data_IF_688598249039
#
_entry.id   IF_688598249039
#
_cell.length_a   1.000
_cell.length_b   1.000
_cell.length_c   1.000
_cell.angle_alpha   90.00
_cell.angle_beta   90.00
_cell.angle_gamma   90.00
#
_symmetry.space_group_name_H-M   'P 1'
#
loop_
_entity.id
_entity.type
_entity.pdbx_description
1 polymer ?
#
# COMPACT_ATOMS: atom_id res chain seq x y z
N UNK A 1 4.74 4.86 21.53
CA UNK A 1 4.14 3.66 21.64
C UNK A 1 5.12 2.04 22.75
N UNK A 2 4.57 1.59 23.28
CA UNK A 2 5.03 0.55 23.79
C UNK A 2 5.75 -0.41 23.62
N UNK A 3 5.87 -0.91 21.95
CA UNK A 3 5.96 -1.65 20.80
C UNK A 3 6.72 -1.06 20.11
N UNK A 4 8.17 -1.87 19.50
CA UNK A 4 9.10 -1.40 18.52
C UNK A 4 8.92 -3.14 17.43
N UNK A 5 8.55 -3.63 17.66
CA UNK A 5 9.35 -4.75 16.56
C UNK A 5 7.08 -5.72 16.46
N UNK A 6 7.13 -6.24 15.23
CA UNK A 6 6.11 -7.11 15.21
C UNK A 6 5.71 -7.78 15.98
N UNK A 7 7.09 -9.06 16.34
CA UNK A 7 6.98 -9.85 17.34
C UNK A 7 6.44 -9.45 18.66
N UNK A 8 7.05 -8.21 19.28
CA UNK A 8 6.69 -7.40 20.70
C UNK A 8 5.15 -6.63 20.14
N UNK A 9 4.99 -6.52 19.21
CA UNK A 9 3.05 -5.73 18.91
C UNK A 9 2.09 -7.39 19.51
N UNK A 10 2.43 -8.40 18.32
CA UNK A 10 1.65 -9.32 19.12
C UNK A 10 1.75 -9.74 20.12
N UNK A 11 2.79 -10.04 20.71
CA UNK A 11 2.94 -10.40 22.10
C UNK A 11 1.91 -9.80 23.07
N UNK A 12 2.26 -8.37 22.95
CA UNK A 12 1.09 -7.33 23.85
C UNK A 12 -0.30 -7.85 23.50
N UNK A 13 -0.48 -7.93 22.04
CA UNK A 13 -1.91 -8.19 21.74
C UNK A 13 -2.73 -9.80 22.25
N UNK A 14 -1.47 -10.79 22.52
CA UNK A 14 -1.84 -11.96 23.42
C UNK A 14 -2.16 -11.63 24.84
N UNK A 15 -0.97 -10.76 25.62
CA UNK A 15 -1.29 -10.64 26.46
C UNK A 15 -2.28 -10.14 27.13
N UNK A 16 -2.76 -9.22 26.70
CA UNK A 16 -3.71 -7.85 27.10
C UNK A 16 -5.22 -8.93 26.17
N UNK A 17 -5.27 -9.43 25.67
CA UNK A 17 -6.30 -10.07 24.55
C UNK A 17 -7.07 -9.24 23.89
N UNK A 18 -6.61 -8.41 23.12
CA UNK A 18 -6.92 -7.35 22.20
C UNK A 18 -6.59 -7.72 20.76
N UNK A 19 -6.96 -7.11 19.88
CA UNK A 19 -6.33 -6.87 18.50
C UNK A 19 -5.31 -6.15 18.34
N UNK A 20 -4.80 -6.06 17.27
CA UNK A 20 -3.69 -4.62 16.94
C UNK A 20 -4.36 -3.76 16.52
N UNK A 21 -5.46 -3.33 16.43
CA UNK A 21 -6.24 -2.72 15.71
C UNK A 21 -6.45 -2.10 17.67
N UNK A 22 -7.29 -2.28 18.49
CA UNK A 22 -7.75 -1.76 19.37
C UNK A 22 -6.12 -1.44 20.26
N UNK A 23 -5.31 -2.33 20.17
CA UNK A 23 -4.06 -1.56 20.93
C UNK A 23 -3.41 -0.92 20.31
N UNK A 24 -3.70 -0.04 19.19
CA UNK A 24 -2.83 0.73 18.70
C UNK A 24 -3.57 2.10 18.66
N UNK A 25 -4.97 2.07 18.71
CA UNK A 25 -6.26 2.82 19.10
C UNK A 25 -5.40 3.59 20.24
N UNK A 26 -5.12 2.81 21.26
CA UNK A 26 -5.10 2.97 22.85
C UNK A 26 -3.57 3.84 22.67
N UNK A 27 -2.57 3.23 21.86
CA UNK A 27 -1.51 3.55 22.23
C UNK A 27 -1.39 5.18 21.57
N UNK A 28 -2.22 5.42 20.37
CA UNK A 28 -2.42 6.38 19.11
C UNK A 28 -2.64 7.32 20.75
N UNK A 29 -4.14 7.10 20.86
CA UNK A 29 -4.70 8.21 21.96
C UNK A 29 -3.48 8.55 22.99
N UNK A 30 -2.85 7.57 23.89
CA UNK A 30 -2.01 8.05 24.93
C UNK A 30 -0.98 9.20 24.23
N UNK A 31 -0.09 8.46 22.71
CA UNK A 31 0.83 9.45 22.34
C UNK A 31 -0.07 10.76 22.08
N UNK A 32 -0.69 11.07 21.03
CA UNK A 32 -1.35 12.67 20.90
C UNK A 32 -1.92 13.30 21.87
N UNK A 33 -1.99 12.65 23.44
CA UNK A 33 -3.22 13.28 24.32
C UNK A 33 -4.71 13.13 23.99
N UNK A 34 -5.08 12.87 23.12
CA UNK A 34 -6.28 12.66 22.44
C UNK A 34 -7.45 11.42 23.09
N UNK A 35 -8.62 11.46 22.58
CA UNK A 35 -9.58 10.23 23.26
C UNK A 35 -9.22 9.54 22.35
N UNK A 36 -9.65 8.08 22.27
CA UNK A 36 -9.82 7.18 21.18
C UNK A 36 -11.23 7.38 20.33
N UNK A 37 -12.14 8.24 20.45
CA UNK A 37 -13.20 8.57 19.76
C UNK A 37 -12.62 9.76 18.85
N UNK A 38 -11.78 10.68 19.32
CA UNK A 38 -11.63 11.48 18.67
C UNK A 38 -10.24 11.16 16.92
N UNK A 39 -9.44 10.11 17.76
CA UNK A 39 -8.34 9.18 16.60
C UNK A 39 -9.48 8.31 16.13
N UNK A 40 -10.30 7.79 16.42
CA UNK A 40 -11.34 7.36 15.71
C UNK A 40 -11.64 8.09 14.80
N UNK A 41 -13.18 9.02 14.59
CA UNK A 41 -13.05 9.80 13.45
C UNK A 41 -12.41 10.51 12.68
N UNK A 42 -11.21 10.83 12.88
CA UNK A 42 -9.99 11.28 12.49
C UNK A 42 -9.66 10.18 11.09
N UNK A 43 -9.27 8.70 11.56
CA UNK A 43 -9.47 7.93 10.75
C UNK A 43 -10.86 7.03 10.25
N UNK A 44 -11.74 7.34 10.55
CA UNK A 44 -12.79 7.20 9.67
C UNK A 44 -12.80 8.40 8.89
N UNK A 45 -12.72 9.68 8.57
CA UNK A 45 -12.33 10.49 8.10
C UNK A 45 -11.50 10.28 6.64
N UNK A 46 -10.37 9.37 7.29
CA UNK A 46 -9.40 8.83 6.02
C UNK A 46 -10.00 8.11 5.28
N UNK A 47 -10.59 7.01 6.02
CA UNK A 47 -11.60 6.24 5.06
C UNK A 47 -12.70 6.63 4.06
N UNK A 48 -13.10 7.87 4.55
CA UNK A 48 -13.88 8.56 4.00
C UNK A 48 -13.35 8.81 2.50
N UNK A 49 -12.42 9.59 2.50
CA UNK A 49 -11.55 10.55 2.16
C UNK A 49 -10.88 8.82 0.75
N UNK A 50 -10.38 7.84 0.81
CA UNK A 50 -9.76 6.85 0.80
C UNK A 50 -11.21 6.12 -0.38
N UNK A 51 -12.36 5.95 -0.30
CA UNK A 51 -13.74 5.45 -0.35
C UNK A 51 -13.98 6.56 -1.76
N UNK A 52 -14.03 8.06 -1.44
CA UNK A 52 -13.88 9.04 -2.42
C UNK A 52 -13.21 8.97 -3.64
N UNK A 53 -11.89 8.42 -3.51
CA UNK A 53 -10.69 8.66 -4.71
C UNK A 53 -10.59 7.29 -5.51
N UNK A 54 -11.33 5.68 -4.88
CA UNK A 54 -11.58 5.19 -5.41
C UNK A 54 -12.56 5.30 -6.37
N UNK A 55 -14.01 6.16 -6.18
CA UNK A 55 -15.27 6.15 -6.93
C UNK A 55 -14.56 7.06 -7.97
N UNK A 56 -13.89 8.55 -7.43
CA UNK A 56 -13.51 9.71 -8.27
C UNK A 56 -12.73 8.65 -9.84
N UNK A 57 -11.91 7.54 -9.56
CA UNK A 57 -10.49 7.10 -10.82
C UNK A 57 -11.77 6.13 -11.00
N UNK A 58 -12.85 5.66 -10.49
CA UNK A 58 -13.44 4.83 -11.44
C UNK A 58 -14.50 5.84 -12.44
N UNK A 59 -14.59 6.66 -12.35
CA UNK A 59 -15.88 7.56 -13.09
C UNK A 59 -15.30 9.01 -13.54
N UNK A 60 -14.13 9.37 -12.97
CA UNK A 60 -13.77 10.74 -13.67
C UNK A 60 -12.75 10.21 -14.80
N UNK A 61 -12.41 11.35 -15.27
CA UNK A 61 -11.26 11.39 -16.00
C UNK A 61 -10.01 11.62 -15.52
N UNK A 62 -9.46 10.99 -15.18
CA UNK A 62 -8.02 10.42 -14.50
C UNK A 62 -6.86 10.67 -15.18
N UNK A 63 -6.91 11.28 -16.52
CA UNK A 63 -5.42 11.64 -16.99
C UNK A 63 -4.79 12.49 -16.49
N UNK A 64 -3.20 12.34 -16.10
CA UNK A 64 -2.37 12.23 -15.88
C UNK A 64 -1.82 13.97 -16.46
N UNK A 65 -1.29 14.72 -15.69
CA UNK A 65 -1.01 16.38 -16.25
C UNK A 65 0.25 15.75 -17.37
N UNK A 66 1.18 14.86 -17.06
CA UNK A 66 1.43 14.12 -18.35
C UNK A 66 0.99 13.83 -19.66
N UNK A 67 -0.05 12.79 -19.70
CA UNK A 67 -0.42 12.37 -20.67
C UNK A 67 -0.04 11.16 -20.78
N UNK A 68 0.66 10.79 -19.34
CA UNK A 68 1.44 9.20 -19.67
C UNK A 68 0.48 8.01 -19.22
N UNK A 69 -0.21 8.48 -18.16
CA UNK A 69 -1.06 7.74 -17.47
C UNK A 69 -2.71 7.75 -17.37
N UNK A 70 -3.84 7.32 -17.29
CA UNK A 70 -5.13 7.46 -16.72
C UNK A 70 -6.05 6.56 -17.78
N UNK A 71 -7.16 6.30 -17.21
CA UNK A 71 -8.45 5.61 -17.21
C UNK A 71 -7.69 3.93 -16.97
N UNK A 72 -7.11 3.53 -16.58
CA UNK A 72 -6.28 1.96 -16.63
C UNK A 72 -7.07 1.86 -15.40
N UNK A 73 -7.54 2.41 -14.75
CA UNK A 73 -8.44 1.89 -13.43
C UNK A 73 -9.98 1.55 -14.26
N UNK A 74 -10.67 2.28 -15.08
CA UNK A 74 -11.88 2.09 -15.93
C UNK A 74 -11.94 1.05 -16.85
N UNK A 75 -10.61 0.87 -17.57
CA UNK A 75 -9.99 -0.62 -18.33
C UNK A 75 -10.34 -1.32 -17.69
N UNK A 76 -9.40 -1.94 -16.71
CA UNK A 76 -9.78 -2.88 -15.77
C UNK A 76 -11.37 -3.33 -14.48
N UNK A 77 -11.93 -2.42 -14.96
CA UNK A 77 -13.20 -2.33 -13.81
C UNK A 77 -14.09 -2.84 -15.08
N UNK A 78 -14.32 -2.09 -16.54
CA UNK A 78 -14.70 -2.42 -17.84
C UNK A 78 -14.65 -3.68 -17.74
N UNK A 79 -13.25 -4.38 -17.61
CA UNK A 79 -12.97 -5.85 -18.60
C UNK A 79 -13.53 -6.88 -16.90
N UNK A 80 -13.28 -6.48 -15.98
CA UNK A 80 -14.58 -7.51 -15.04
C UNK A 80 -15.88 -7.64 -15.37
N UNK A 81 -16.90 -6.62 -15.86
CA UNK A 81 -17.84 -6.42 -16.11
C UNK A 81 -18.29 -7.34 -17.35
N UNK A 82 -17.64 -7.79 -18.35
CA UNK A 82 -17.73 -8.27 -19.53
C UNK A 82 -17.06 -9.87 -19.54
N UNK A 83 -16.00 -9.90 -18.72
CA UNK A 83 -14.63 -11.44 -18.77
C UNK A 83 -14.75 -12.02 -17.84
N UNK A 84 -14.19 -12.96 -17.99
CA UNK A 84 -13.57 -13.49 -16.61
C UNK A 84 -12.05 -12.96 -16.50
N UNK A 85 -12.00 -12.80 -15.08
CA UNK A 85 -10.30 -12.41 -14.50
C UNK A 85 -9.64 -13.78 -14.17
N UNK A 86 -8.19 -13.67 -14.97
CA UNK A 86 -7.25 -14.96 -14.49
C UNK A 86 -7.21 -14.90 -13.09
N UNK A 87 -7.36 -13.56 -12.35
CA UNK A 87 -6.60 -13.57 -10.88
C UNK A 87 -8.27 -13.79 -9.77
N UNK A 88 -9.10 -13.95 -10.89
CA UNK A 88 -10.54 -14.19 -10.06
C UNK A 88 -11.41 -13.01 -10.16
N UNK A 89 -12.23 -12.33 -9.90
CA UNK A 89 -13.60 -11.12 -9.91
C UNK A 89 -12.59 -10.20 -8.81
N UNK A 90 -12.91 -10.75 -7.16
CA UNK A 90 -12.31 -10.47 -6.32
C UNK A 90 -11.04 -9.70 -6.03
N UNK A 91 -10.28 -10.18 -6.67
CA UNK A 91 -8.58 -9.23 -6.46
C UNK A 91 -8.52 -9.16 -7.84
N UNK A 92 -9.15 -8.89 -8.95
CA UNK A 92 -9.11 -7.95 -10.12
C UNK A 92 -9.74 -6.66 -9.90
N UNK A 93 -11.02 -6.85 -9.36
CA UNK A 93 -11.94 -5.59 -8.08
C UNK A 93 -10.72 -4.44 -7.38
N UNK A 94 -10.14 -5.22 -6.56
CA UNK A 94 -9.61 -4.94 -6.17
C UNK A 94 -7.94 -3.85 -6.52
N UNK A 95 -7.67 -4.47 -7.58
CA UNK A 95 -6.58 -3.81 -8.37
C UNK A 95 -7.48 -3.26 -9.39
N UNK A 96 -8.15 -3.11 -9.64
CA UNK A 96 -9.11 -1.85 -10.42
C UNK A 96 -9.12 -0.72 -9.63
N UNK A 97 -9.52 -0.70 -8.09
CA UNK A 97 -9.38 0.19 -7.19
C UNK A 97 -8.02 0.80 -6.62
N UNK A 98 -6.89 -0.20 -6.83
CA UNK A 98 -6.10 0.84 -6.18
C UNK A 98 -5.16 1.35 -7.44
N UNK A 99 -5.38 1.00 -8.74
CA UNK A 99 -5.45 1.49 -9.95
C UNK A 99 -6.08 3.07 -9.88
N UNK A 100 -7.05 3.06 -9.25
CA UNK A 100 -8.17 4.27 -9.57
C UNK A 100 -7.56 5.18 -8.64
N UNK A 101 -7.27 5.21 -7.27
CA UNK A 101 -6.83 6.26 -6.08
C UNK A 101 -5.46 6.48 -6.96
N UNK A 102 -4.56 5.90 -7.31
CA UNK A 102 -3.01 5.86 -7.86
C UNK A 102 -3.51 7.06 -9.22
N UNK A 103 -4.30 6.93 -10.51
CA UNK A 103 -4.46 7.80 -11.03
C UNK A 103 -5.16 9.03 -10.68
N UNK A 104 -5.73 8.98 -9.32
CA UNK A 104 -6.34 10.04 -8.72
C UNK A 104 -5.89 11.01 -8.11
N UNK A 105 -3.94 9.96 -7.52
CA UNK A 105 -2.87 11.22 -7.36
C UNK A 105 -2.09 11.35 -8.42
N UNK A 106 -2.07 10.89 -9.08
CA UNK A 106 -1.48 11.46 -10.54
C UNK A 106 -1.95 12.64 -10.90
N UNK A 107 -3.32 12.54 -11.33
CA UNK A 107 -4.15 13.40 -11.81
C UNK A 107 -4.05 15.19 -10.73
N UNK A 108 -3.42 14.51 -9.39
CA UNK A 108 -3.18 15.85 -8.54
C UNK A 108 -4.93 15.90 -7.56
N UNK A 109 -5.36 15.35 -7.69
CA UNK A 109 -6.82 15.20 -6.81
C UNK A 109 -6.35 14.49 -5.20
N UNK A 110 -7.10 14.45 -4.19
CA UNK A 110 -7.09 13.89 -2.90
C UNK A 110 -7.04 12.68 -2.22
N UNK A 111 -5.65 12.77 -2.15
CA UNK A 111 -5.34 11.02 -1.34
C UNK A 111 -5.22 11.01 -0.08
N UNK A 112 -5.01 9.75 0.68
CA UNK A 112 -4.41 9.24 2.10
C UNK A 112 -3.40 8.75 1.21
N UNK A 113 -2.01 9.16 1.83
CA UNK A 113 -0.71 8.56 2.11
C UNK A 113 -0.49 7.11 2.97
N UNK A 114 -0.05 6.24 2.36
CA UNK A 114 0.12 5.03 2.82
C UNK A 114 1.08 4.16 2.65
N UNK A 115 2.29 4.22 2.92
CA UNK A 115 2.92 4.95 3.55
C UNK A 115 2.86 6.73 2.65
N UNK A 116 3.45 6.51 1.58
CA UNK A 116 3.51 7.79 0.76
C UNK A 116 2.30 8.15 -0.20
N UNK A 117 2.68 8.90 -1.23
CA UNK A 117 1.64 9.46 -2.08
C UNK A 117 1.73 8.02 -3.24
N UNK A 118 2.88 7.64 -3.60
CA UNK A 118 3.26 6.41 -4.52
C UNK A 118 2.88 5.39 -4.33
N UNK A 119 2.22 4.83 -3.32
CA UNK A 119 1.30 3.72 -2.70
C UNK A 119 0.18 3.77 -2.16
N UNK A 120 -0.62 5.03 -2.09
CA UNK A 120 -1.33 5.25 -1.68
C UNK A 120 -2.71 4.53 -2.04
N UNK A 121 -2.65 3.70 -3.06
CA UNK A 121 -3.79 2.87 -3.90
C UNK A 121 -3.73 1.92 -3.52
N UNK A 122 -3.01 1.09 -2.45
CA UNK A 122 -3.21 -0.62 -2.41
C UNK A 122 -3.98 -0.44 -0.97
N UNK A 123 -3.81 -0.01 0.00
CA UNK A 123 -4.87 -0.21 1.27
C UNK A 123 -6.44 0.39 0.90
N UNK A 124 -6.90 1.53 -0.20
CA UNK A 124 -8.15 1.69 -0.49
C UNK A 124 -8.26 0.26 -1.35
N UNK A 125 -7.67 0.07 -2.46
CA UNK A 125 -7.89 -0.89 -3.18
C UNK A 125 -8.09 -2.27 -2.76
N UNK A 126 -7.61 -3.11 -1.70
CA UNK A 126 -7.79 -3.67 -0.83
C UNK A 126 -9.05 -3.93 0.15
N UNK A 127 -9.03 -2.96 0.98
CA UNK A 127 -10.27 -2.74 1.75
C UNK A 127 -11.78 -2.06 1.41
N UNK A 128 -11.54 -1.51 0.40
CA UNK A 128 -12.77 -0.86 0.20
C UNK A 128 -13.51 -1.98 -1.16
N UNK A 129 -12.67 -3.05 -1.86
CA UNK A 129 -13.08 -4.10 -2.66
C UNK A 129 -13.23 -5.29 -1.89
N UNK A 130 -12.52 -5.41 -0.37
CA UNK A 130 -13.19 -6.49 0.77
C UNK A 130 -14.51 -5.82 0.95
N UNK A 131 -14.78 -4.72 1.67
CA UNK A 131 -15.85 -3.96 2.23
C UNK A 131 -17.08 -4.35 1.54
N UNK A 132 -17.64 -4.57 0.00
CA UNK A 132 -18.15 -4.61 -0.84
C UNK A 132 -18.89 -5.91 -0.88
N UNK A 133 -17.59 -6.79 -1.41
CA UNK A 133 -17.45 -8.15 -1.08
C UNK A 133 -18.35 -8.89 0.26
N UNK A 134 -17.79 -8.33 1.35
CA UNK A 134 -17.82 -9.17 2.62
C UNK A 134 -19.34 -8.02 3.24
N UNK A 135 -19.51 -7.29 2.28
CA UNK A 135 -20.81 -6.57 2.70
C UNK A 135 -20.75 -5.70 4.71
N UNK A 136 -19.40 -5.24 4.76
CA UNK A 136 -19.11 -4.87 6.29
C UNK A 136 -19.24 -3.57 5.89
N UNK A 137 -19.28 -2.94 7.85
CA UNK A 137 -19.59 -1.47 7.44
C UNK A 137 -18.20 -1.06 7.77
N UNK A 138 -18.01 0.79 7.76
CA UNK A 138 -17.27 1.45 7.45
C UNK A 138 -16.48 1.50 8.89
N UNK A 139 -16.95 1.34 10.42
CA UNK A 139 -16.23 0.96 11.27
C UNK A 139 -15.40 -0.01 11.30
N UNK A 140 -15.73 -1.12 10.98
CA UNK A 140 -14.95 -2.68 10.51
C UNK A 140 -13.50 -2.25 9.97
N UNK A 141 -13.37 -1.63 8.47
CA UNK A 141 -12.66 -1.15 7.89
C UNK A 141 -11.56 -0.17 8.46
N UNK A 142 -12.28 0.83 9.61
CA UNK A 142 -11.02 1.57 10.42
C UNK A 142 -10.65 1.14 11.58
N UNK A 143 -11.34 -0.01 11.89
CA UNK A 143 -10.56 -0.60 12.71
C UNK A 143 -9.01 -1.52 11.86
N UNK A 144 -9.31 -1.51 11.05
CA UNK A 144 -7.96 -2.51 9.84
C UNK A 144 -7.06 -0.98 9.58
N UNK A 145 -7.64 0.08 9.09
CA UNK A 145 -6.69 1.23 9.47
C UNK A 145 -5.53 1.56 10.57
N UNK A 146 -6.38 1.25 11.84
CA UNK A 146 -5.43 1.33 13.05
C UNK A 146 -4.18 -0.12 13.02
N UNK A 147 -5.04 -1.39 12.34
CA UNK A 147 -4.05 -2.37 12.58
C UNK A 147 -2.85 -2.39 11.64
N UNK A 148 -3.45 -1.78 10.42
CA UNK A 148 -2.14 -1.21 9.40
C UNK A 148 -1.28 -0.06 10.01
N UNK A 149 -2.06 0.58 10.55
CA UNK A 149 -1.10 2.12 10.86
C UNK A 149 -0.21 1.51 12.09
N UNK A 150 -0.42 0.34 12.99
CA UNK A 150 0.62 -0.23 13.65
C UNK A 150 1.79 -0.99 13.18
N UNK A 151 1.44 -1.72 12.10
CA UNK A 151 2.50 -2.42 11.20
C UNK A 151 2.91 -1.10 10.67
N UNK A 152 2.97 -0.49 10.14
CA UNK A 152 3.26 1.03 9.37
C UNK A 152 4.26 1.55 9.93
N UNK A 153 3.69 1.32 11.69
CA UNK A 153 4.59 2.58 13.03
C UNK A 153 5.92 1.53 12.59
N UNK A 154 5.68 0.38 12.71
CA UNK A 154 7.03 -0.83 13.30
C UNK A 154 7.90 -1.01 11.95
N UNK A 155 7.48 -0.68 11.05
CA UNK A 155 7.85 -0.68 9.40
C UNK A 155 9.35 0.98 9.40
N UNK A 156 8.43 1.51 9.63
CA UNK A 156 8.71 3.25 9.64
C UNK A 156 10.09 3.10 10.51
N UNK A 157 10.27 2.54 11.80
CA UNK A 157 10.73 2.92 12.85
C UNK A 157 11.89 1.77 13.02
N UNK A 158 11.98 0.75 11.75
CA UNK A 158 12.94 0.03 11.52
C UNK A 158 13.40 -0.32 10.16
N UNK A 159 13.13 0.28 9.15
CA UNK A 159 13.25 0.54 8.04
C UNK A 159 13.17 1.97 7.39
N UNK A 160 13.22 1.84 5.82
CA UNK A 160 12.78 3.14 4.72
C UNK A 160 11.14 2.82 4.82
N UNK A 161 11.00 4.21 3.97
CA UNK A 161 9.41 4.21 4.46
C UNK A 161 8.92 4.95 2.86
N UNK A 162 10.48 5.32 2.39
CA UNK A 162 10.39 6.46 0.78
C UNK A 162 11.17 5.50 0.17
N UNK A 163 10.51 5.80 -1.60
CA UNK A 163 11.17 4.30 -2.75
C UNK A 163 12.27 5.78 -2.90
N UNK A 164 13.07 7.10 -2.56
CA UNK A 164 14.32 7.65 -2.78
C UNK A 164 15.37 7.01 -1.51
N UNK A 165 15.57 6.81 -0.59
CA UNK A 165 15.85 6.39 0.62
C UNK A 165 16.12 4.21 0.27
N UNK A 166 14.88 3.60 0.65
CA UNK A 166 15.05 2.19 0.19
C UNK A 166 14.52 1.24 -0.79
N UNK A 167 14.06 2.48 -2.14
CA UNK A 167 13.77 1.45 -3.06
C UNK A 167 12.01 1.36 -3.24
N UNK A 168 11.52 1.18 -4.31
CA UNK A 168 10.18 0.89 -4.07
C UNK A 168 9.14 -0.16 -3.11
N UNK A 169 10.67 -1.22 -2.72
CA UNK A 169 10.30 -2.07 -1.77
C UNK A 169 9.68 -1.42 -0.67
N UNK A 170 10.61 0.02 -0.05
CA UNK A 170 10.17 0.58 1.19
C UNK A 170 8.73 1.22 1.16
N UNK A 171 8.56 1.73 -0.42
CA UNK A 171 7.04 2.13 -0.10
C UNK A 171 6.36 1.29 -0.23
N UNK A 172 6.15 0.49 -1.69
CA UNK A 172 4.96 -0.13 -2.30
C UNK A 172 5.10 -1.42 -1.43
N UNK A 173 6.46 -2.04 -1.10
CA UNK A 173 6.37 -3.72 0.09
C UNK A 173 5.68 -3.24 1.16
N UNK A 174 5.95 -1.81 2.02
CA UNK A 174 5.77 -1.23 3.18
C UNK A 174 4.01 -1.63 3.35
N UNK A 175 3.59 -0.74 2.20
CA UNK A 175 2.05 -0.46 1.66
C UNK A 175 1.36 -1.76 1.79
N UNK A 176 2.12 -2.74 1.01
CA UNK A 176 1.20 -4.37 0.54
C UNK A 176 1.20 -4.62 1.92
N UNK A 177 2.89 -4.73 2.86
CA UNK A 177 2.28 -5.25 4.04
C UNK A 177 1.57 -5.17 5.27
N UNK A 178 1.58 -3.93 5.26
CA UNK A 178 0.46 -3.14 6.10
C UNK A 178 -1.18 -3.60 5.74
N UNK A 179 -1.59 -3.67 4.60
CA UNK A 179 -2.86 -4.25 3.72
C UNK A 179 -3.14 -5.63 4.22
N UNK A 180 -1.60 -6.36 3.93
CA UNK A 180 -1.84 -8.00 4.12
C UNK A 180 -2.03 -8.08 5.96
N UNK A 181 -1.42 -7.81 6.73
CA UNK A 181 -1.53 -7.43 7.59
C UNK A 181 -3.08 -7.33 8.44
N UNK A 182 -3.27 -6.13 8.49
CA UNK A 182 -4.81 -5.58 8.66
C UNK A 182 -5.85 -6.18 7.85
N UNK A 183 -5.93 -6.79 6.37
CA UNK A 183 -7.42 -7.76 5.65
C UNK A 183 -7.06 -9.34 6.42
N UNK A 184 -5.56 -9.80 7.41
CA UNK A 184 -5.45 -10.95 8.17
C UNK A 184 -6.47 -10.42 9.11
N UNK A 185 -6.06 -9.53 10.49
CA UNK A 185 -7.00 -9.38 11.55
C UNK A 185 -8.55 -9.06 10.77
N UNK A 186 -8.61 -8.64 9.95
CA UNK A 186 -10.23 -7.79 9.42
C UNK A 186 -11.07 -9.33 8.90
N UNK A 187 -10.23 -10.55 8.49
CA UNK A 187 -10.78 -11.87 8.47
C UNK A 187 -10.76 -12.54 9.53
N UNK A 188 -10.37 -12.16 10.80
CA UNK A 188 -10.28 -13.18 12.08
C UNK A 188 -9.14 -13.44 12.46
N UNK A 189 -8.32 -13.33 11.45
CA UNK A 189 -6.87 -13.78 12.32
C UNK A 189 -6.32 -13.74 13.68
N UNK A 190 -5.71 -14.43 13.82
CA UNK A 190 -4.95 -13.58 14.98
C UNK A 190 -3.80 -12.76 14.82
N UNK A 191 -3.19 -11.79 15.70
CA UNK A 191 -2.47 -11.15 16.02
C UNK A 191 -0.64 -11.52 15.08
N UNK A 192 -0.47 -13.05 15.71
CA UNK A 192 0.67 -13.75 14.95
C UNK A 192 0.44 -14.52 13.83
N UNK A 193 -0.96 -14.33 13.09
CA UNK A 193 -1.19 -14.51 11.68
C UNK A 193 -0.72 -13.36 10.80
N UNK A 194 -1.32 -11.74 11.38
CA UNK A 194 -1.08 -11.03 10.94
C UNK A 194 0.45 -10.49 10.46
N UNK A 195 1.01 -10.92 11.61
CA UNK A 195 2.67 -10.55 11.52
C UNK A 195 3.08 -11.62 10.39
N UNK A 196 2.91 -12.76 10.45
CA UNK A 196 2.78 -13.94 9.01
C UNK A 196 2.81 -13.26 7.87
N UNK A 197 2.01 -12.94 7.75
CA UNK A 197 1.11 -12.13 6.57
C UNK A 197 2.05 -11.02 5.76
N UNK A 198 2.75 -10.42 6.93
CA UNK A 198 3.47 -9.32 6.69
C UNK A 198 4.77 -9.62 5.88
N UNK A 199 5.38 -10.71 6.94
CA UNK A 199 6.72 -11.32 6.18
C UNK A 199 6.38 -11.89 4.85
N UNK A 200 5.29 -12.85 4.03
CA UNK A 200 5.06 -13.53 2.97
C UNK A 200 5.13 -11.97 2.25
N UNK A 201 4.34 -10.90 2.29
CA UNK A 201 4.20 -9.95 1.45
C UNK A 201 5.40 -9.22 1.20
N UNK A 202 5.86 -8.79 2.37
CA UNK A 202 7.58 -7.91 2.28
C UNK A 202 8.00 -9.34 0.99
N UNK A 203 8.74 -10.28 1.76
CA UNK A 203 9.34 -11.32 0.72
C UNK A 203 9.38 -10.97 -0.67
N UNK A 204 8.02 -10.93 -1.10
CA UNK A 204 7.49 -10.96 -2.52
C UNK A 204 8.09 -9.37 -3.19
N UNK A 205 8.38 -8.77 -2.18
CA UNK A 205 8.75 -6.82 -2.30
C UNK A 205 10.12 -6.68 -2.58
N UNK A 206 10.91 -7.71 -1.74
CA UNK A 206 12.92 -7.06 -1.53
C UNK A 206 13.22 -6.78 -2.84
N UNK A 207 14.12 -6.18 -2.66
CA UNK A 207 15.13 -5.99 -3.92
C UNK A 207 14.65 -4.92 -4.97
N UNK A 208 13.18 -4.75 -4.60
CA UNK A 208 11.72 -3.98 -5.44
C UNK A 208 13.05 -2.19 -5.98
N UNK A 209 13.54 -2.05 -6.84
CA UNK A 209 14.03 -0.67 -7.63
C UNK A 209 12.96 0.22 -7.17
N UNK A 210 13.53 1.70 -7.30
CA UNK A 210 12.26 3.13 -7.49
C UNK A 210 13.55 3.82 -8.87
N UNK A 211 12.59 3.40 -9.64
CA UNK A 211 13.16 4.39 -11.16
C UNK A 211 12.06 4.45 -12.12
N UNK A 212 11.39 5.62 -11.63
CA UNK A 212 10.15 6.37 -12.40
C UNK A 212 10.25 7.29 -13.56
N UNK A 213 9.45 6.80 -14.84
CA UNK A 213 10.04 7.80 -15.63
C UNK A 213 9.59 9.32 -15.75
N UNK A 214 10.44 9.84 -15.70
CA UNK A 214 10.32 11.42 -15.74
C UNK A 214 10.75 11.74 -14.28
N UNK A 215 11.03 11.31 -13.52
CA UNK A 215 10.67 11.03 -11.93
C UNK A 215 9.00 11.73 -11.41
N UNK A 216 8.15 11.13 -12.27
CA UNK A 216 6.91 11.33 -11.99
C UNK A 216 6.09 9.80 -11.41
N UNK A 217 5.12 9.87 -10.08
CA UNK A 217 4.44 8.96 -9.20
C UNK A 217 3.46 8.38 -10.64
N UNK A 218 3.64 7.90 -11.52
CA UNK A 218 3.14 7.37 -12.25
C UNK A 218 3.39 5.82 -13.35
N UNK A 219 4.70 5.81 -13.92
CA UNK A 219 4.86 4.74 -14.57
C UNK A 219 6.29 4.37 -14.05
N UNK A 220 6.41 3.40 -12.96
CA UNK A 220 5.46 2.17 -13.03
C UNK A 220 4.66 1.97 -11.59
N UNK A 221 4.60 3.15 -10.72
CA UNK A 221 3.91 3.53 -9.51
C UNK A 221 2.54 3.36 -9.57
N UNK A 222 2.11 3.20 -10.68
CA UNK A 222 0.55 3.29 -10.70
C UNK A 222 0.49 1.50 -10.73
N UNK A 223 0.86 0.97 -12.14
CA UNK A 223 0.69 -0.35 -12.17
C UNK A 223 1.20 -1.75 -10.94
N UNK A 224 2.40 -0.91 -9.70
CA UNK A 224 2.81 -1.45 -8.60
C UNK A 224 1.64 -1.53 -7.79
N UNK A 225 0.76 -0.22 -7.61
CA UNK A 225 -0.32 -0.34 -6.95
C UNK A 225 -1.33 -1.74 -6.75
N UNK A 226 -1.50 -1.52 -8.12
CA UNK A 226 -2.83 -2.80 -8.76
C UNK A 226 -1.98 -4.46 -8.27
N UNK A 227 -0.87 -4.53 -8.62
CA UNK A 227 -0.10 -6.01 -8.22
C UNK A 227 -0.14 -5.93 -6.88
N UNK A 228 0.44 -4.54 -6.04
CA UNK A 228 0.13 -4.88 -4.58
C UNK A 228 -1.28 -5.01 -3.71
N UNK A 229 -2.08 -4.19 -4.29
CA UNK A 229 -2.94 -5.40 -3.70
C UNK A 229 -3.41 -6.11 -4.00
N UNK A 230 -3.42 -7.34 -5.17
CA UNK A 230 -3.64 -8.83 -5.10
C UNK A 230 -2.00 -9.32 -4.13
N UNK A 231 -0.99 -8.61 -4.10
CA UNK A 231 -0.27 -9.50 -3.09
C UNK A 231 0.09 -8.99 -1.90
N UNK A 232 -1.27 -8.41 -1.66
CA UNK A 232 -1.82 -8.23 -0.14
C UNK A 232 -3.20 -9.35 0.12
N UNK A 233 -3.64 -9.49 -0.86
CA UNK A 233 -4.82 -10.41 -0.56
C UNK A 233 -3.95 -12.12 0.01
N UNK A 234 -3.17 -12.22 -1.54
CA UNK A 234 -2.85 -13.41 -1.53
C UNK A 234 -1.74 -13.71 0.11
N UNK A 235 -1.23 -12.48 0.19
CA UNK A 235 -0.51 -13.02 1.73
C UNK A 235 -1.72 -13.05 2.82
N UNK A 236 -2.51 -12.28 2.94
CA UNK A 236 -3.59 -12.20 4.30
C UNK A 236 -4.10 -13.81 4.04
N UNK A 237 -4.57 -14.32 2.86
CA UNK A 237 -5.12 -15.81 2.50
C UNK A 237 -4.15 -16.83 2.81
N UNK A 238 -2.92 -16.74 2.42
CA UNK A 238 -1.91 -17.39 2.97
C UNK A 238 -1.51 -17.58 4.17
N UNK A 239 -1.60 -16.94 4.98
CA UNK A 239 -1.50 -16.59 6.51
C UNK A 239 -2.58 -17.06 7.52
N UNK A 240 -3.68 -16.76 6.60
CA UNK A 240 -4.86 -16.93 7.10
C UNK A 240 -4.66 -18.80 7.34
N UNK A 241 -4.73 -19.41 6.05
CA UNK A 241 -4.61 -20.79 5.92
C UNK A 241 -3.58 -21.64 6.78
N UNK A 242 -2.85 -20.74 7.52
CA UNK A 242 -1.34 -21.10 8.43
C UNK A 242 -0.21 -20.94 7.93
N UNK A 243 -0.19 -20.59 6.27
CA UNK A 243 1.47 -20.69 5.80
C UNK A 243 1.84 -19.45 6.79
N UNK A 244 3.33 -20.05 7.57
CA UNK A 244 3.63 -19.34 8.40
C UNK A 244 5.44 -18.98 7.70
N UNK A 245 5.50 -17.38 7.88
CA UNK A 245 6.92 -16.72 7.88
C UNK A 245 8.22 -17.74 8.31
N UNK A 246 9.02 -18.21 7.60
CA UNK A 246 9.72 -18.96 7.94
C UNK A 246 11.06 -18.12 8.67
N UNK A 247 11.32 -17.45 8.05
CA UNK A 247 12.17 -16.30 8.60
C UNK A 247 11.31 -15.28 9.49
N UNK A 248 11.58 -15.07 10.83
CA UNK A 248 10.36 -13.68 11.59
C UNK A 248 10.42 -12.93 10.87
N UNK A 249 9.22 -12.32 10.61
CA UNK A 249 8.75 -11.33 9.82
C UNK A 249 9.83 -9.48 10.52
N UNK A 250 10.00 -9.47 11.40
CA UNK A 250 11.11 -8.64 11.62
C UNK A 250 12.06 -8.78 11.50
N UNK A 251 12.55 -9.89 10.68
CA UNK A 251 13.94 -9.99 10.09
C UNK A 251 14.12 -9.70 8.55
N UNK A 252 12.62 -10.09 8.52
CA UNK A 252 12.40 -9.65 6.88
C UNK A 252 12.14 -8.28 6.87
N UNK A 253 11.78 -7.00 7.63
CA UNK A 253 12.00 -5.84 7.69
C UNK A 253 13.52 -4.80 7.73
N UNK A 254 14.27 -5.93 8.32
CA UNK A 254 15.72 -5.67 8.37
C UNK A 254 16.51 -6.02 7.12
N UNK A 255 16.11 -7.25 6.63
CA UNK A 255 16.89 -7.18 5.20
C UNK A 255 15.98 -5.98 4.38
N UNK A 256 14.65 -5.84 4.16
CA UNK A 256 14.91 -4.47 3.61
C UNK A 256 15.44 -3.51 3.80
N UNK A 257 16.27 -2.84 5.18
CA UNK A 257 16.48 -1.99 5.28
C UNK A 257 17.63 -1.94 5.03
N UNK A 258 18.78 -3.50 5.07
CA UNK A 258 19.75 -3.90 4.38
C UNK A 258 19.90 -3.56 3.29
N UNK A 259 18.94 -4.35 2.16
CA UNK A 259 18.90 -4.67 0.49
C UNK A 259 18.86 -2.78 -0.04
N UNK A 260 17.94 -2.01 0.89
CA UNK A 260 17.38 -0.35 0.26
C UNK A 260 19.21 -0.01 0.95
N UNK A 261 19.76 0.18 1.54
CA UNK A 261 21.10 0.54 2.36
C UNK A 261 22.00 0.31 1.34
N UNK A 262 21.87 -1.17 0.55
CA UNK A 262 23.07 -1.29 -0.38
C UNK A 262 22.83 -1.23 -1.61
N UNK A 263 21.71 -0.46 -1.96
CA UNK A 263 20.89 -0.15 -3.03
C UNK A 263 22.01 0.71 -4.21
N UNK A 264 22.48 0.63 -4.98
CA UNK A 264 22.72 1.95 -6.01
C UNK A 264 22.18 2.68 -6.07
N UNK A 265 22.40 4.02 -5.87
CA UNK A 265 21.83 5.33 -5.87
C UNK A 265 20.83 5.77 -7.70
N UNK A 266 21.70 4.83 -8.68
CA UNK A 266 20.97 4.99 -9.89
C UNK A 266 19.54 4.07 -9.98
N UNK A 267 19.61 3.29 -8.83
CA UNK A 267 18.32 2.17 -9.06
C UNK A 267 17.19 2.50 -7.45
N UNK A 268 17.47 3.93 -7.09
CA UNK A 268 16.46 4.43 -6.33
C UNK A 268 16.24 5.73 -6.91
N UNK A 269 15.27 6.50 -6.36
CA UNK A 269 14.34 7.66 -6.86
C UNK A 269 15.15 8.47 -7.96
N UNK A 270 15.87 8.22 -8.83
CA UNK A 270 17.01 9.24 -9.62
C UNK A 270 16.58 9.83 -10.93
N UNK A 271 15.90 8.27 -11.61
CA UNK A 271 15.80 8.23 -13.24
C UNK A 271 16.78 7.70 -13.49
N UNK A 272 17.60 7.19 -12.83
CA UNK A 272 19.49 6.80 -13.60
C UNK A 272 19.60 5.37 -14.13
N UNK A 273 19.03 4.74 -13.74
CA UNK A 273 19.26 3.28 -13.63
C UNK A 273 18.14 1.74 -13.79
N UNK A 274 16.78 2.25 -13.98
CA UNK A 274 16.13 1.36 -14.56
C UNK A 274 15.07 1.50 -15.55
N UNK A 275 13.54 1.74 -15.57
CA UNK A 275 13.01 2.00 -16.35
C UNK A 275 12.74 3.64 -17.20
N UNK A 276 13.20 4.31 -16.64
CA UNK A 276 13.63 5.66 -16.96
C UNK A 276 14.64 5.46 -17.99
N UNK A 277 15.85 4.82 -17.61
CA UNK A 277 16.79 4.77 -18.96
C UNK A 277 16.78 3.93 -19.94
N UNK A 278 15.50 2.97 -20.35
CA UNK A 278 15.31 2.37 -21.78
C UNK A 278 15.06 3.18 -22.60
N UNK A 279 15.14 2.96 -24.22
CA UNK A 279 15.11 3.35 -24.65
C UNK A 279 13.74 4.51 -25.04
N UNK A 280 12.60 3.91 -24.46
CA UNK A 280 11.29 4.39 -25.09
C UNK A 280 11.27 5.65 -23.48
N UNK A 281 11.73 5.65 -22.77
CA UNK A 281 11.79 5.75 -21.30
C UNK A 281 12.37 7.52 -21.77
N UNK A 282 13.57 7.01 -22.22
CA UNK A 282 14.61 8.45 -22.59
C UNK A 282 13.63 9.15 -23.42
N UNK A 283 12.99 8.91 -24.36
CA UNK A 283 12.20 9.15 -25.23
C UNK A 283 11.32 10.12 -24.90
N UNK A 284 10.37 9.31 -24.23
CA UNK A 284 9.12 10.05 -23.15
C UNK A 284 9.63 11.17 -22.06
N UNK A 285 11.17 11.29 -21.12
CA UNK A 285 11.67 12.12 -20.56
C UNK A 285 11.66 13.08 -21.37
N UNK A 286 12.27 13.62 -23.05
CA UNK A 286 12.50 13.97 -23.77
C UNK A 286 11.52 15.23 -24.49
N UNK A 287 9.93 14.22 -24.64
CA UNK A 287 9.40 15.08 -24.93
C UNK A 287 8.50 15.69 -23.86
N UNK A 288 8.64 15.40 -22.43
CA UNK A 288 8.16 16.01 -21.54
C UNK A 288 9.06 17.35 -21.28
N UNK A 289 10.03 17.45 -21.40
CA UNK A 289 10.75 18.40 -21.23
C UNK A 289 10.63 19.21 -22.22
N UNK A 290 10.20 19.08 -23.17
CA UNK A 290 10.18 19.75 -24.67
C UNK A 290 8.18 20.89 -24.22
N UNK A 291 7.81 19.81 -24.11
CA UNK A 291 6.59 20.47 -22.93
C UNK A 291 6.53 21.49 -22.05
N UNK A 292 7.93 21.12 -21.34
CA UNK A 292 7.81 22.22 -20.17
C UNK A 292 8.27 23.34 -20.49
N UNK A 293 9.03 23.39 -21.36
CA UNK A 293 9.75 24.50 -22.16
C UNK A 293 8.63 25.70 -23.15
N UNK A 294 7.61 25.29 -23.13
CA UNK A 294 6.32 25.80 -24.12
C UNK A 294 6.08 26.84 -23.34
N UNK A 295 6.03 28.09 -23.34
CA UNK A 295 5.53 29.25 -22.54
C UNK A 295 3.67 29.15 -22.39
#
# INVERSE_FOLDING_TARGET
MRFRTLQQLAALCEAEGKTIADLMLEEQAKESGRSPEKEWSTMASYYGIMKEAVRKGLTEDTTSRSGLTGLDAQRVNTYLGSHEASVGEEACRAMAYALAVSEVNASMGRIIATPTAGSCGIIPGVFVSAQERFGWDDDHLVKGLFCAGAIGYVVANNSFVSGAEGGCQAEVGSAIAMAAGAMTELRGGTPSQAVHAVGLALKNTLGLICDPVGGLVEVPCIVRNGFGAVNALAAADMALAGVRSAIPSDEVVTVMYEVGSAMPEKHRETAKGGLAQTPTGKKIMSELNLRRKKP
#
